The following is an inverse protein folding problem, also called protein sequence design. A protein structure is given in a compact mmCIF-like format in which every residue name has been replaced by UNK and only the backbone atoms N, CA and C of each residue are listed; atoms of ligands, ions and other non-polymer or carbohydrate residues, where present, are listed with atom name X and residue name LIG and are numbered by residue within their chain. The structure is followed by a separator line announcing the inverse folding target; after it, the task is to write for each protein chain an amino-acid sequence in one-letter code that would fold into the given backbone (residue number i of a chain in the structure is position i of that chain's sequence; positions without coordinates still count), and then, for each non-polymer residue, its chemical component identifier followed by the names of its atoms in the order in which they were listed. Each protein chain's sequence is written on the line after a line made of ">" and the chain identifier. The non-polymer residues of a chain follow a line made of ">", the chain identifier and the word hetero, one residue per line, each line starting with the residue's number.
data_IF_694507804345
#
_entry.id   IF_694507804345
#
_cell.length_a   1.000
_cell.length_b   1.000
_cell.length_c   1.000
_cell.angle_alpha   90.00
_cell.angle_beta   90.00
_cell.angle_gamma   90.00
#
_symmetry.space_group_name_H-M   'P 1'
#
loop_
_entity.id
_entity.type
_entity.pdbx_description
1 polymer ?
#
# COMPACT_ATOMS: atom_id res chain seq x y z
N UNK A 1 -1.72 6.94 4.53
CA UNK A 1 -1.98 5.73 6.10
C UNK A 1 -2.31 6.95 7.69
N UNK A 2 -2.26 5.66 8.19
CA UNK A 2 -2.25 6.24 9.80
C UNK A 2 -1.35 6.66 10.61
N UNK A 3 0.34 6.72 9.86
CA UNK A 3 1.29 7.26 10.37
C UNK A 3 1.62 6.64 11.42
N UNK A 4 1.30 5.95 12.04
CA UNK A 4 1.75 4.93 13.24
C UNK A 4 2.76 4.17 12.72
N UNK A 5 4.03 3.79 13.41
CA UNK A 5 5.04 2.94 13.92
C UNK A 5 4.52 1.50 13.33
N UNK A 6 4.74 0.97 12.15
CA UNK A 6 4.64 -0.12 11.80
C UNK A 6 5.75 -1.36 12.40
N UNK A 7 5.28 -2.39 13.15
CA UNK A 7 5.99 -3.50 13.96
C UNK A 7 5.49 -4.68 13.45
N UNK A 8 6.45 -5.50 12.64
CA UNK A 8 6.23 -6.82 12.65
C UNK A 8 4.94 -7.62 13.43
N UNK A 9 4.61 -7.32 14.72
CA UNK A 9 3.53 -8.18 15.31
C UNK A 9 1.78 -7.10 15.25
N UNK A 10 1.97 -6.06 14.67
CA UNK A 10 0.94 -5.05 14.37
C UNK A 10 0.42 -4.34 12.75
N UNK A 11 1.42 -5.57 11.95
CA UNK A 11 0.90 -4.93 10.82
C UNK A 11 0.99 -6.57 10.03
N UNK A 12 -0.01 -6.58 8.82
CA UNK A 12 0.19 -7.44 7.50
C UNK A 12 0.75 -7.00 6.25
N UNK A 13 0.98 -7.75 5.23
CA UNK A 13 1.29 -7.15 4.25
C UNK A 13 0.42 -7.23 3.54
N UNK A 14 -0.04 -5.70 2.66
CA UNK A 14 -1.17 -5.76 1.95
C UNK A 14 -1.09 -6.69 0.05
N UNK A 15 -1.78 -7.36 0.10
CA UNK A 15 -1.64 -7.96 -1.52
C UNK A 15 -1.37 -7.02 -2.34
N UNK A 16 -2.25 -6.22 -2.80
CA UNK A 16 -2.42 -5.19 -3.67
C UNK A 16 -1.67 -4.59 -4.30
N UNK A 17 -0.77 -3.83 -3.14
CA UNK A 17 0.20 -3.33 -3.37
C UNK A 17 1.65 -3.55 -2.71
N UNK A 18 1.28 -4.84 -2.50
CA UNK A 18 2.67 -5.44 -1.57
C UNK A 18 2.99 -4.34 -0.38
N UNK A 19 2.67 -3.67 0.17
CA UNK A 19 3.16 -3.02 1.38
C UNK A 19 2.54 -3.16 2.87
N UNK A 20 3.32 -2.99 4.06
CA UNK A 20 2.84 -3.80 5.29
C UNK A 20 1.55 -1.90 5.50
N UNK A 21 0.46 -3.31 6.01
CA UNK A 21 -0.59 -1.97 6.94
C UNK A 21 -0.65 -2.59 7.79
N UNK A 22 -1.25 -1.71 8.51
CA UNK A 22 -1.54 -2.13 10.06
C UNK A 22 -2.80 -2.24 10.18
N UNK A 23 -3.00 -3.41 11.42
CA UNK A 23 -4.41 -3.81 11.63
C UNK A 23 -5.54 -3.27 11.93
N UNK A 24 -5.62 -1.96 12.63
CA UNK A 24 -6.28 -0.78 12.35
C UNK A 24 -6.55 -0.48 11.30
N UNK A 25 -5.65 0.10 10.35
CA UNK A 25 -6.35 0.71 8.78
C UNK A 25 -6.69 -0.38 7.97
N UNK A 26 -6.04 -2.04 8.22
CA UNK A 26 -6.56 -2.49 6.85
C UNK A 26 -7.51 -3.10 6.84
N UNK A 27 -8.14 -3.30 5.52
CA UNK A 27 -9.66 -2.96 5.41
C UNK A 27 -10.51 -1.75 5.37
N UNK A 28 -9.98 -0.82 6.02
CA UNK A 28 -10.55 0.92 5.70
C UNK A 28 -10.69 1.16 4.82
N UNK A 29 -11.99 2.22 4.44
CA UNK A 29 -11.83 3.15 3.07
C UNK A 29 -10.42 4.30 2.78
N UNK A 30 -9.54 4.55 4.51
CA UNK A 30 -8.28 5.47 3.89
C UNK A 30 -7.41 4.57 3.51
N UNK A 31 -7.46 2.84 3.80
CA UNK A 31 -6.94 1.72 2.63
C UNK A 31 -6.73 1.41 1.39
N UNK A 32 -8.14 1.64 1.42
CA UNK A 32 -8.19 0.98 -0.38
C UNK A 32 -7.90 2.61 -1.23
N UNK A 33 -8.39 3.98 -0.66
CA UNK A 33 -8.01 5.28 -1.21
C UNK A 33 -6.43 5.01 -1.48
N UNK A 34 -5.57 4.92 -0.34
CA UNK A 34 -4.07 4.91 -0.97
C UNK A 34 -2.93 3.28 -1.42
N UNK A 35 -4.32 2.15 -1.20
CA UNK A 35 -3.82 1.30 -2.36
C UNK A 35 -4.13 1.54 -3.93
N UNK A 36 -5.53 2.63 -4.13
CA UNK A 36 -5.67 3.22 -5.57
C UNK A 36 -4.33 3.61 -5.48
N UNK A 37 -4.01 5.01 -5.05
CA UNK A 37 -2.91 6.03 -5.41
C UNK A 37 -1.88 5.45 -5.72
N UNK A 38 -1.57 4.54 -4.55
CA UNK A 38 0.06 3.86 -4.79
C UNK A 38 0.04 3.02 -5.97
N UNK A 39 -1.15 2.16 -6.31
CA UNK A 39 -1.12 1.11 -7.56
C UNK A 39 -0.60 2.34 -9.07
N UNK A 40 -1.73 2.90 -8.77
CA UNK A 40 -1.96 4.29 -9.82
C UNK A 40 -0.33 4.75 -9.80
N UNK A 41 0.27 5.21 -9.21
CA UNK A 41 1.51 5.78 -8.96
C UNK A 41 2.44 4.79 -9.21
N UNK A 42 2.61 3.67 -9.48
CA UNK A 42 3.01 2.55 -9.53
C UNK A 42 3.38 2.20 -10.94
N UNK A 43 2.03 2.40 -11.39
CA UNK A 43 1.51 2.27 -13.00
C UNK A 43 2.35 3.05 -13.28
N UNK A 44 2.11 4.36 -13.22
CA UNK A 44 2.99 5.61 -14.22
C UNK A 44 4.26 5.18 -14.17
N UNK A 45 5.03 4.74 -13.02
CA UNK A 45 6.31 4.53 -13.20
C UNK A 45 6.61 3.59 -13.81
N UNK A 46 6.31 2.40 -13.93
CA UNK A 46 6.09 1.15 -15.07
C UNK A 46 6.44 1.77 -16.57
N UNK A 47 6.50 2.65 -16.99
CA UNK A 47 7.13 2.15 -18.29
C UNK A 47 8.63 1.96 -18.62
N UNK A 48 8.42 0.68 -18.61
CA UNK A 48 9.29 -0.65 -19.09
C UNK A 48 9.71 -0.10 -20.22
N UNK A 49 10.40 0.58 -20.52
CA UNK A 49 11.25 1.39 -22.06
C UNK A 49 11.65 -0.26 -22.62
N UNK A 50 11.26 -0.72 -23.39
CA UNK A 50 11.35 -1.35 -24.28
C UNK A 50 13.26 -1.26 -24.46
N UNK A 51 13.75 -1.86 -23.70
CA UNK A 51 15.25 -2.23 -24.07
C UNK A 51 15.61 -3.78 -24.89
#
# INVERSE_FOLDING_TARGET
>A
MCKKAITSGNSELNPVINMPVCFNCKGTDAEKKEEKEVLDSLADGFVCGCI
#
